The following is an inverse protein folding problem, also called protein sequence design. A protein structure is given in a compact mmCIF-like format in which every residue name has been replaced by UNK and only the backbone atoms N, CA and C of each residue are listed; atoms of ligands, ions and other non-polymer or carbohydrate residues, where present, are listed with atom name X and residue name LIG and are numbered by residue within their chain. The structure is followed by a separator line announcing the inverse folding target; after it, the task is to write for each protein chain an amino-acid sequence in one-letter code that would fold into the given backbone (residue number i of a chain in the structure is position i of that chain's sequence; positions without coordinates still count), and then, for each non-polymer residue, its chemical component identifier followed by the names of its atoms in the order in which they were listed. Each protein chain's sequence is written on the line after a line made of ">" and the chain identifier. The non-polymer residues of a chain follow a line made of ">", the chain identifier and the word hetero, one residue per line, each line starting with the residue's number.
data_IF_635377569996
#
_entry.id   IF_635377569996
#
_cell.length_a   1.000
_cell.length_b   1.000
_cell.length_c   1.000
_cell.angle_alpha   90.00
_cell.angle_beta   90.00
_cell.angle_gamma   90.00
#
_symmetry.space_group_name_H-M   'P 1'
#
loop_
_entity.id
_entity.type
_entity.pdbx_description
1 polymer ?
#
# COMPACT_ATOMS: atom_id res chain seq x y z
N UNK A 1 22.42 -34.11 15.26
CA UNK A 1 21.64 -34.45 14.04
C UNK A 1 21.08 -32.96 13.53
N UNK A 2 21.32 -32.88 12.12
CA UNK A 2 20.79 -31.44 11.27
C UNK A 2 19.30 -31.72 11.04
N UNK A 3 18.84 -30.62 11.18
CA UNK A 3 17.28 -30.79 10.67
C UNK A 3 16.89 -31.14 9.54
N UNK A 4 16.66 -32.35 9.02
CA UNK A 4 16.03 -32.99 7.50
C UNK A 4 15.46 -31.42 6.98
N UNK A 5 15.71 -30.42 6.09
CA UNK A 5 14.75 -29.46 5.58
C UNK A 5 14.22 -29.89 4.78
N UNK A 6 12.72 -30.41 5.51
CA UNK A 6 11.36 -30.59 4.34
C UNK A 6 11.32 -29.47 3.14
N UNK A 7 11.39 -30.09 2.10
CA UNK A 7 10.84 -28.84 0.66
C UNK A 7 9.68 -28.15 1.45
N UNK A 8 9.89 -26.99 1.03
CA UNK A 8 8.57 -26.62 1.34
C UNK A 8 7.92 -26.51 -0.04
N UNK A 9 6.33 -26.96 0.48
CA UNK A 9 5.37 -27.23 -0.96
C UNK A 9 5.38 -25.66 -1.45
N UNK A 10 5.51 -24.46 -0.88
CA UNK A 10 5.52 -22.77 -2.03
C UNK A 10 6.65 -22.89 -2.78
N UNK A 11 7.71 -23.77 -2.93
CA UNK A 11 8.95 -23.41 -3.13
C UNK A 11 9.63 -25.07 -4.25
N UNK A 12 8.30 -25.90 -4.35
CA UNK A 12 8.17 -26.85 -5.36
C UNK A 12 8.07 -26.67 -6.96
N UNK A 13 9.16 -27.73 -7.08
CA UNK A 13 9.12 -27.58 -9.07
C UNK A 13 7.71 -27.27 -9.68
N UNK A 14 7.26 -28.28 -9.11
CA UNK A 14 5.76 -28.29 -9.41
C UNK A 14 4.24 -27.51 -8.95
N UNK A 15 4.00 -27.04 -10.31
CA UNK A 15 2.92 -25.88 -10.04
C UNK A 15 1.67 -26.47 -9.29
N UNK A 16 0.63 -27.37 -9.68
CA UNK A 16 0.27 -28.10 -8.64
C UNK A 16 -0.06 -27.82 -6.94
N UNK A 17 1.37 -28.28 -6.94
CA UNK A 17 1.67 -28.49 -5.39
C UNK A 17 2.12 -26.63 -4.94
N UNK A 18 2.41 -26.30 -5.54
CA UNK A 18 2.75 -24.56 -5.46
C UNK A 18 1.33 -23.81 -5.56
N UNK A 19 0.43 -24.44 -6.02
CA UNK A 19 -0.77 -24.19 -6.29
C UNK A 19 -1.63 -24.23 -4.88
N UNK A 20 -1.82 -25.46 -4.81
CA UNK A 20 -2.39 -26.33 -3.34
C UNK A 20 -1.61 -25.47 -1.88
N UNK A 21 -0.48 -25.10 -1.94
CA UNK A 21 -0.03 -24.74 -0.71
C UNK A 21 -0.68 -22.97 -0.51
N UNK A 22 -0.42 -22.63 -1.46
CA UNK A 22 -0.78 -20.72 -1.19
C UNK A 22 -2.05 -21.13 -1.29
N UNK A 23 -3.01 -21.76 -1.39
CA UNK A 23 -4.55 -21.62 -1.32
C UNK A 23 -4.43 -22.33 0.16
N UNK A 24 -3.59 -23.50 0.66
CA UNK A 24 -3.89 -23.22 2.56
C UNK A 24 -3.44 -22.84 3.20
N UNK A 25 -2.45 -20.93 2.60
CA UNK A 25 -1.70 -20.38 3.22
C UNK A 25 -2.17 -19.42 4.33
N UNK A 26 -2.18 -19.25 5.59
CA UNK A 26 -2.81 -18.12 6.59
C UNK A 26 -3.93 -19.31 6.86
N UNK A 27 -3.98 -20.79 6.84
CA UNK A 27 -5.65 -21.27 6.96
C UNK A 27 -6.47 -20.84 5.83
N UNK A 28 -6.00 -20.54 4.81
CA UNK A 28 -7.08 -20.37 3.56
C UNK A 28 -7.23 -18.99 3.47
N UNK A 29 -7.17 -17.82 3.94
CA UNK A 29 -8.08 -16.80 4.18
C UNK A 29 -7.25 -15.42 3.24
N UNK A 30 -6.07 -15.91 3.18
CA UNK A 30 -5.31 -14.78 2.62
C UNK A 30 -5.37 -14.29 1.36
N UNK A 31 -5.34 -15.93 0.18
CA UNK A 31 -6.02 -15.29 -1.32
C UNK A 31 -7.29 -14.91 -1.22
N UNK A 32 -8.44 -15.49 -0.75
CA UNK A 32 -9.69 -14.75 -0.97
C UNK A 32 -9.66 -13.66 -0.56
N UNK A 33 -9.45 -12.70 0.41
CA UNK A 33 -9.15 -11.91 1.05
C UNK A 33 -8.06 -10.69 -0.47
N UNK A 34 -7.30 -11.09 -0.75
CA UNK A 34 -6.45 -10.83 -1.83
C UNK A 34 -7.44 -10.77 -3.01
N UNK A 35 -8.03 -11.57 -3.55
CA UNK A 35 -8.92 -11.41 -4.37
C UNK A 35 -9.85 -10.75 -4.53
N UNK A 36 -10.95 -10.56 -3.07
CA UNK A 36 -11.90 -9.00 -2.72
C UNK A 36 -11.65 -7.62 -3.13
N UNK A 37 -10.11 -7.90 -2.45
CA UNK A 37 -9.74 -6.07 -2.53
C UNK A 37 -9.13 -5.52 -4.01
N UNK A 38 -8.46 -6.61 -4.88
CA UNK A 38 -7.92 -6.66 -6.16
C UNK A 38 -9.19 -6.84 -6.91
N UNK A 39 -10.24 -7.19 -6.96
CA UNK A 39 -11.45 -6.69 -7.58
C UNK A 39 -11.75 -5.50 -7.55
N UNK A 40 -12.54 -5.32 -6.08
CA UNK A 40 -12.81 -3.53 -5.98
C UNK A 40 -11.55 -2.62 -6.62
N UNK A 41 -10.33 -3.18 -6.18
CA UNK A 41 -9.62 -2.00 -6.68
C UNK A 41 -8.97 -1.75 -7.97
N UNK A 42 -9.26 -2.85 -9.02
CA UNK A 42 -9.45 -2.99 -10.60
C UNK A 42 -10.87 -1.96 -10.74
N UNK A 43 -12.01 -1.75 -10.17
CA UNK A 43 -13.03 -1.29 -10.27
C UNK A 43 -12.77 0.57 -10.08
N UNK A 44 -12.21 0.59 -8.89
CA UNK A 44 -11.45 2.12 -8.64
C UNK A 44 -11.35 2.41 -7.39
N UNK A 45 -11.70 1.32 -5.93
CA UNK A 45 -11.62 1.96 -5.11
C UNK A 45 -9.71 2.20 -4.40
N UNK A 46 -9.71 3.17 -4.24
CA UNK A 46 -8.85 3.70 -3.13
C UNK A 46 -8.03 2.56 -1.99
N UNK A 47 -8.95 2.68 -1.06
CA UNK A 47 -9.33 1.68 0.02
C UNK A 47 -9.03 0.03 -0.19
N UNK A 48 -9.45 -0.36 -1.33
CA UNK A 48 -9.31 -1.96 -1.64
C UNK A 48 -7.81 -1.87 -2.09
N UNK A 49 -7.49 -0.91 -2.95
CA UNK A 49 -6.07 -0.72 -3.47
C UNK A 49 -5.18 -0.96 -2.26
N UNK A 50 -5.46 -0.22 -1.48
CA UNK A 50 -4.37 -0.31 -0.21
C UNK A 50 -4.31 -1.40 0.68
N UNK A 51 -5.65 -1.91 0.83
CA UNK A 51 -5.96 -3.16 1.03
C UNK A 51 -5.02 -4.36 0.16
N UNK A 52 -5.23 -4.49 -0.92
CA UNK A 52 -4.50 -5.43 -2.27
C UNK A 52 -3.13 -4.97 -1.87
N UNK A 53 -2.59 -3.70 -1.78
CA UNK A 53 -0.84 -4.01 -2.00
C UNK A 53 -0.56 -4.57 -0.39
N UNK A 54 -1.41 -4.39 0.90
CA UNK A 54 -0.59 -4.85 2.36
C UNK A 54 -1.21 -6.55 1.87
N UNK A 55 -2.07 -6.78 1.26
CA UNK A 55 -2.08 -8.72 1.23
C UNK A 55 -0.91 -8.97 0.51
N UNK A 56 -0.75 -8.24 -0.58
CA UNK A 56 0.64 -8.73 -1.08
C UNK A 56 1.58 -8.71 -0.74
N UNK A 57 1.85 -7.59 0.42
CA UNK A 57 3.27 -7.36 0.91
C UNK A 57 3.18 -8.77 2.03
N UNK A 58 2.05 -8.82 2.60
CA UNK A 58 1.92 -10.30 3.74
C UNK A 58 2.22 -11.56 2.96
N UNK A 59 1.76 -11.91 1.39
CA UNK A 59 1.77 -12.86 0.86
C UNK A 59 3.25 -13.05 0.57
N UNK A 60 3.74 -11.50 0.31
CA UNK A 60 5.43 -11.86 -0.51
C UNK A 60 6.25 -11.95 0.99
N UNK A 61 5.99 -11.27 2.28
CA UNK A 61 6.92 -12.13 3.27
C UNK A 61 6.68 -13.75 3.56
N UNK A 62 5.50 -14.27 3.90
CA UNK A 62 5.39 -15.35 3.89
C UNK A 62 6.12 -15.88 3.12
N UNK A 63 5.79 -16.07 1.70
CA UNK A 63 6.55 -16.86 0.49
C UNK A 63 8.37 -16.21 0.89
N UNK A 64 8.88 -14.86 1.16
CA UNK A 64 10.08 -15.12 1.64
C UNK A 64 10.73 -15.85 2.86
N UNK A 65 9.97 -16.30 3.88
CA UNK A 65 9.94 -16.66 5.04
C UNK A 65 9.84 -18.15 4.63
N UNK A 66 9.03 -19.09 3.48
CA UNK A 66 9.52 -20.09 3.10
C UNK A 66 11.21 -19.94 2.37
N UNK A 67 11.60 -18.96 1.69
CA UNK A 67 12.48 -19.09 0.95
C UNK A 67 13.72 -19.10 1.85
N UNK A 68 14.05 -18.31 2.80
CA UNK A 68 14.33 -17.75 4.49
C UNK A 68 14.79 -19.85 4.83
N UNK A 69 14.17 -20.11 4.86
CA UNK A 69 14.11 -21.54 5.78
C UNK A 69 14.99 -22.84 4.63
N UNK A 70 14.38 -22.60 3.31
CA UNK A 70 14.92 -23.68 2.19
C UNK A 70 16.27 -23.07 1.58
N UNK A 71 16.77 -21.46 1.71
CA UNK A 71 18.06 -20.89 1.24
C UNK A 71 18.19 -20.07 2.11
N UNK A 72 18.73 -20.22 3.56
CA UNK A 72 19.06 -19.58 4.66
C UNK A 72 20.50 -18.73 3.83
N UNK A 73 21.23 -19.21 3.19
CA UNK A 73 22.40 -18.72 2.46
C UNK A 73 21.90 -17.53 1.54
N UNK A 74 20.97 -17.15 0.77
CA UNK A 74 20.65 -16.52 -0.14
C UNK A 74 19.72 -15.66 0.65
N UNK A 75 18.44 -15.75 1.20
CA UNK A 75 17.74 -14.80 1.94
C UNK A 75 17.74 -15.01 3.49
N UNK A 76 18.30 -13.58 4.20
CA UNK A 76 18.65 -14.06 5.47
C UNK A 76 16.95 -12.82 6.20
N UNK A 77 17.55 -12.84 7.43
CA UNK A 77 17.02 -12.18 8.41
C UNK A 77 18.09 -10.87 8.88
N UNK A 78 17.62 -10.19 9.00
CA UNK A 78 18.34 -9.11 8.99
C UNK A 78 18.51 -8.99 10.79
N UNK A 79 19.23 -7.88 11.31
CA UNK A 79 18.89 -7.52 13.11
C UNK A 79 17.77 -6.85 13.03
N UNK A 80 17.60 -6.10 12.38
CA UNK A 80 15.98 -5.96 12.78
C UNK A 80 14.59 -6.32 12.20
N UNK A 81 14.99 -7.31 11.85
CA UNK A 81 14.15 -8.54 11.91
C UNK A 81 13.48 -8.57 10.26
N UNK A 82 13.87 -7.68 9.74
CA UNK A 82 13.39 -7.79 7.76
C UNK A 82 13.92 -8.81 7.34
N UNK A 83 13.57 -9.49 6.07
CA UNK A 83 13.73 -10.31 5.45
C UNK A 83 14.63 -9.52 4.07
N UNK A 84 15.86 -10.31 3.82
CA UNK A 84 16.99 -9.58 2.82
C UNK A 84 17.26 -10.53 2.18
N UNK A 85 17.84 -10.06 0.37
CA UNK A 85 18.54 -11.22 0.18
C UNK A 85 20.22 -10.77 -0.03
N UNK A 86 20.88 -11.81 0.40
CA UNK A 86 22.40 -11.78 -0.15
C UNK A 86 22.94 -11.21 -1.51
N UNK A 87 23.77 -10.05 -1.48
CA UNK A 87 24.23 -9.71 -2.55
C UNK A 87 25.59 -10.38 -3.03
N UNK A 88 26.07 -10.37 -4.14
CA UNK A 88 27.06 -10.73 -4.90
C UNK A 88 28.59 -10.41 -3.61
N UNK A 89 28.39 -9.47 -3.06
CA UNK A 89 29.32 -9.49 -1.89
C UNK A 89 29.16 -9.53 -0.64
N UNK A 90 28.03 -10.55 -0.27
CA UNK A 90 27.94 -10.84 0.86
C UNK A 90 27.12 -10.32 1.73
N UNK A 91 26.24 -9.00 1.49
CA UNK A 91 25.55 -7.81 1.89
C UNK A 91 24.61 -8.12 1.81
N UNK A 92 23.65 -8.23 2.74
CA UNK A 92 22.14 -7.45 2.82
C UNK A 92 21.47 -7.02 2.16
N UNK A 93 20.69 -6.98 1.24
CA UNK A 93 20.22 -5.92 0.47
C UNK A 93 18.70 -6.55 0.59
N UNK A 94 17.71 -4.84 0.61
CA UNK A 94 16.49 -5.35 0.78
C UNK A 94 15.73 -4.64 -0.73
N UNK A 95 16.51 -3.97 -1.58
CA UNK A 95 16.03 -3.90 -2.74
C UNK A 95 14.94 -5.25 -3.41
N UNK A 96 15.86 -6.40 -4.05
CA UNK A 96 15.11 -7.44 -3.99
C UNK A 96 13.53 -7.47 -3.45
N UNK A 97 13.47 -7.51 -2.24
CA UNK A 97 11.88 -7.45 -1.79
C UNK A 97 11.38 -6.47 -1.72
N UNK A 98 11.90 -5.33 -2.12
CA UNK A 98 11.09 -4.22 -2.50
C UNK A 98 10.69 -4.40 -4.46
N UNK A 99 11.35 -4.62 -5.34
CA UNK A 99 11.42 -5.26 -6.59
C UNK A 99 9.66 -6.53 -6.83
N UNK A 100 9.69 -7.48 -5.21
CA UNK A 100 9.03 -8.10 -5.76
C UNK A 100 7.64 -7.66 -5.07
N UNK A 101 7.37 -6.29 -3.99
CA UNK A 101 6.78 -5.81 -3.78
C UNK A 101 5.76 -4.56 -5.25
N UNK A 102 7.20 -4.24 -5.79
CA UNK A 102 6.62 -3.45 -6.92
C UNK A 102 6.07 -4.29 -7.66
N UNK A 103 6.16 -5.38 -7.71
CA UNK A 103 5.30 -6.46 -9.13
C UNK A 103 3.49 -6.44 -8.62
N UNK A 104 3.19 -6.36 -7.43
CA UNK A 104 1.84 -6.08 -7.26
C UNK A 104 1.33 -5.46 -8.14
N UNK A 105 1.60 -3.86 -8.70
CA UNK A 105 1.39 -3.16 -9.35
C UNK A 105 0.74 -3.76 -11.11
N UNK A 106 1.57 -4.94 -11.49
CA UNK A 106 2.00 -5.33 -12.90
C UNK A 106 0.81 -7.08 -12.84
N UNK A 107 1.19 -7.86 -11.71
CA UNK A 107 1.01 -8.91 -11.56
C UNK A 107 -0.45 -8.87 -12.04
N UNK A 108 -1.68 -8.62 -11.90
CA UNK A 108 -2.81 -8.25 -12.19
C UNK A 108 -3.12 -8.49 -13.48
N UNK A 109 -2.04 -8.28 -14.54
CA UNK A 109 -1.98 -7.59 -15.52
C UNK A 109 -1.38 -8.87 -16.31
N UNK A 110 -0.16 -10.00 -15.75
CA UNK A 110 0.31 -10.83 -16.52
C UNK A 110 0.18 -11.89 -16.66
N UNK A 111 0.85 -13.04 -17.85
CA UNK A 111 0.12 -13.90 -18.23
C UNK A 111 -0.92 -15.43 -17.28
N UNK A 112 -0.30 -15.17 -16.04
CA UNK A 112 -0.93 -16.07 -15.22
C UNK A 112 -2.94 -15.47 -15.37
N UNK A 113 -2.77 -14.44 -15.41
CA UNK A 113 -4.40 -14.68 -15.34
C UNK A 113 -5.45 -15.45 -16.64
N UNK A 114 -4.27 -15.09 -17.65
CA UNK A 114 -5.04 -16.09 -18.69
C UNK A 114 -5.40 -17.57 -18.25
N UNK A 115 -4.82 -18.15 -17.45
CA UNK A 115 -5.04 -19.24 -16.84
C UNK A 115 -5.74 -19.63 -15.50
N UNK A 116 -5.86 -19.22 -14.69
CA UNK A 116 -6.07 -18.81 -13.58
C UNK A 116 -7.01 -17.39 -12.77
N UNK A 117 -7.93 -17.83 -11.89
CA UNK A 117 -8.49 -16.91 -11.07
C UNK A 117 -7.18 -15.55 -10.80
N UNK A 118 -7.74 -14.37 -10.26
CA UNK A 118 -7.25 -13.26 -9.92
C UNK A 118 -6.04 -13.39 -9.53
N UNK A 119 -6.65 -14.18 -8.06
CA UNK A 119 -5.66 -14.20 -6.59
C UNK A 119 -5.09 -15.18 -6.61
N UNK A 120 -5.04 -16.48 -7.70
CA UNK A 120 -4.58 -17.73 -7.45
C UNK A 120 -3.19 -16.78 -8.72
N UNK A 121 -3.82 -16.42 -9.96
CA UNK A 121 -2.42 -15.53 -10.63
C UNK A 121 -1.23 -14.89 -10.28
N UNK A 122 -2.10 -13.68 -9.46
CA UNK A 122 -1.07 -13.42 -8.81
C UNK A 122 -0.22 -13.77 -7.85
N UNK A 123 -0.63 -14.72 -6.94
CA UNK A 123 0.34 -15.65 -6.17
C UNK A 123 1.18 -16.58 -6.37
N UNK A 124 0.72 -16.98 -7.66
CA UNK A 124 1.73 -17.99 -8.59
C UNK A 124 2.75 -17.58 -9.30
N UNK A 125 2.41 -15.97 -10.07
CA UNK A 125 3.49 -14.95 -10.10
C UNK A 125 4.98 -14.78 -9.14
N UNK A 126 4.01 -14.47 -7.99
CA UNK A 126 4.67 -13.92 -6.99
C UNK A 126 5.83 -15.21 -6.43
N UNK A 127 5.38 -16.36 -6.37
CA UNK A 127 5.84 -17.67 -6.16
C UNK A 127 6.99 -18.16 -7.05
N UNK A 128 6.48 -17.90 -8.28
CA UNK A 128 7.56 -18.15 -9.53
C UNK A 128 8.79 -17.20 -9.31
N UNK A 129 8.50 -15.35 -9.04
CA UNK A 129 9.67 -14.65 -9.14
C UNK A 129 10.91 -14.94 -8.15
N UNK A 130 9.79 -15.19 -6.36
CA UNK A 130 10.62 -15.69 -5.27
C UNK A 130 11.88 -16.29 -5.46
N UNK A 131 11.27 -17.69 -6.30
CA UNK A 131 12.19 -18.89 -6.79
C UNK A 131 13.04 -19.10 -7.64
N UNK A 132 12.92 -17.71 -8.83
CA UNK A 132 14.21 -17.38 -9.43
C UNK A 132 15.03 -16.63 -8.66
N UNK A 133 14.17 -15.48 -7.90
CA UNK A 133 15.35 -14.92 -7.28
C UNK A 133 16.57 -15.88 -6.42
N UNK A 134 16.25 -17.20 -5.77
CA UNK A 134 16.62 -18.56 -4.74
C UNK A 134 17.63 -18.81 -5.94
N UNK A 135 17.33 -18.93 -6.99
CA UNK A 135 17.80 -19.64 -7.84
C UNK A 135 17.56 -21.33 -8.49
N UNK A 136 16.15 -21.07 -8.02
CA UNK A 136 15.36 -22.26 -8.62
C UNK A 136 14.83 -21.76 -9.89
N UNK A 137 14.15 -23.10 -10.95
CA UNK A 137 13.53 -23.10 -11.79
C UNK A 137 12.33 -22.42 -12.03
N UNK A 138 12.05 -21.29 -12.68
CA UNK A 138 10.60 -20.47 -12.72
C UNK A 138 9.50 -21.82 -12.57
N UNK A 139 8.54 -21.18 -12.18
CA UNK A 139 7.01 -22.51 -12.67
C UNK A 139 7.14 -22.54 -13.78
N UNK A 140 6.55 -23.32 -14.51
CA UNK A 140 6.48 -23.66 -15.87
C UNK A 140 4.62 -23.58 -16.25
N UNK A 141 4.53 -22.21 -16.68
CA UNK A 141 2.98 -21.53 -17.52
C UNK A 141 2.52 -22.61 -18.54
N UNK A 142 3.27 -23.11 -19.53
CA UNK A 142 3.26 -23.55 -20.89
C UNK A 142 2.40 -24.92 -20.52
N UNK A 143 2.77 -25.41 -19.50
CA UNK A 143 2.28 -26.55 -19.31
C UNK A 143 0.51 -26.95 -18.63
N UNK A 144 0.10 -26.00 -18.75
CA UNK A 144 -0.91 -25.84 -18.15
C UNK A 144 -1.85 -25.37 -19.68
N UNK A 145 -3.38 -25.52 -19.52
CA UNK A 145 -4.28 -25.33 -20.53
C UNK A 145 -4.91 -23.98 -20.11
N UNK A 146 -4.82 -23.54 -21.30
CA UNK A 146 -5.78 -21.96 -21.32
C UNK A 146 -7.22 -21.83 -20.98
N UNK A 147 -7.63 -22.42 -19.98
CA UNK A 147 -8.88 -22.96 -19.77
C UNK A 147 -9.74 -22.67 -19.00
N UNK A 148 -9.03 -22.34 -17.41
CA UNK A 148 -9.64 -21.65 -16.18
C UNK A 148 -10.20 -20.11 -15.74
N UNK A 149 -9.59 -19.29 -16.24
CA UNK A 149 -9.69 -17.80 -16.01
C UNK A 149 -10.95 -17.30 -17.55
N UNK A 150 -11.81 -16.78 -17.18
CA UNK A 150 -12.34 -15.40 -18.00
C UNK A 150 -11.57 -14.64 -17.93
N UNK A 151 -10.96 -14.30 -19.35
CA UNK A 151 -10.00 -13.18 -19.24
C UNK A 151 -10.59 -11.66 -19.17
N UNK A 152 -10.60 -11.18 -17.65
CA UNK A 152 -11.26 -9.87 -17.81
C UNK A 152 -10.91 -9.08 -18.64
N UNK A 153 -11.23 -8.44 -19.29
CA UNK A 153 -10.73 -7.65 -20.51
C UNK A 153 -10.97 -6.42 -19.82
N UNK A 154 -9.76 -6.19 -18.67
CA UNK A 154 -9.33 -4.68 -18.27
C UNK A 154 -8.85 -3.71 -19.51
N UNK A 155 -9.14 -2.86 -19.66
CA UNK A 155 -9.05 -1.47 -21.06
C UNK A 155 -8.18 -0.62 -20.53
N UNK A 156 -7.06 -0.40 -21.13
CA UNK A 156 -5.95 0.42 -20.84
C UNK A 156 -5.95 1.39 -20.22
N UNK A 157 -6.80 2.03 -19.71
CA UNK A 157 -6.92 3.25 -19.14
C UNK A 157 -7.37 2.68 -17.30
N UNK A 158 -7.87 1.98 -17.43
CA UNK A 158 -8.47 1.36 -16.04
C UNK A 158 -7.05 0.69 -15.46
N UNK A 159 -6.10 0.04 -16.10
CA UNK A 159 -5.07 -0.74 -15.89
C UNK A 159 -3.97 0.18 -15.55
N UNK A 160 -4.43 1.76 -16.22
CA UNK A 160 -3.18 3.05 -15.72
C UNK A 160 -3.39 3.64 -14.44
N UNK A 161 -5.11 3.18 -14.57
CA UNK A 161 -5.66 3.84 -12.91
C UNK A 161 -5.01 2.76 -11.88
N UNK A 162 -5.49 1.92 -11.99
CA UNK A 162 -4.85 0.96 -11.12
C UNK A 162 -3.06 1.08 -11.09
N UNK A 163 -2.24 1.20 -11.90
CA UNK A 163 -1.01 1.28 -11.66
C UNK A 163 -0.49 2.09 -10.89
N UNK A 164 -1.20 3.38 -11.30
CA UNK A 164 -0.93 4.65 -10.44
C UNK A 164 -1.58 4.61 -9.20
N UNK A 165 -2.40 4.41 -8.67
CA UNK A 165 -2.98 3.97 -7.16
C UNK A 165 -1.70 2.73 -6.29
N UNK A 166 -1.63 1.18 -7.06
CA UNK A 166 -0.89 1.05 -6.40
C UNK A 166 0.78 1.03 -6.14
N UNK A 167 1.13 2.02 -6.90
CA UNK A 167 2.63 2.89 -6.81
C UNK A 167 2.50 4.03 -5.82
N UNK A 168 1.18 4.45 -5.89
CA UNK A 168 0.84 4.99 -5.03
C UNK A 168 0.96 4.90 -3.48
N UNK A 169 0.53 3.81 -3.54
CA UNK A 169 0.08 3.06 -1.63
C UNK A 169 1.65 2.40 -1.75
N UNK A 170 2.69 1.99 -2.81
CA UNK A 170 3.65 1.26 -2.74
C UNK A 170 4.77 2.48 -1.91
N UNK A 171 4.62 3.47 -2.84
CA UNK A 171 5.51 4.63 -2.48
C UNK A 171 5.42 5.42 -0.89
N UNK A 172 4.16 5.07 -0.64
CA UNK A 172 3.95 5.73 0.61
C UNK A 172 3.41 4.33 2.02
N UNK A 173 3.67 3.44 1.56
CA UNK A 173 3.44 2.09 2.76
C UNK A 173 3.44 2.69 3.87
N UNK A 174 3.93 4.11 4.53
CA UNK A 174 3.63 3.71 6.12
C UNK A 174 2.84 5.30 5.75
N UNK A 175 1.85 6.15 4.69
CA UNK A 175 1.83 7.10 4.82
C UNK A 175 0.70 6.67 5.63
N UNK A 176 0.86 6.79 7.04
CA UNK A 176 -0.35 6.45 7.97
C UNK A 176 -1.53 7.12 7.31
N UNK A 177 -2.94 6.64 7.84
CA UNK A 177 -4.36 6.57 7.41
C UNK A 177 -4.48 8.70 6.98
N UNK A 178 -4.72 8.74 6.00
CA UNK A 178 -4.72 10.29 5.56
C UNK A 178 -5.21 10.82 7.39
N UNK A 179 -5.95 10.76 7.52
CA UNK A 179 -6.88 11.03 8.80
C UNK A 179 -6.31 10.66 9.94
N UNK A 180 -5.53 9.74 10.57
CA UNK A 180 -4.51 9.96 11.24
C UNK A 180 -2.96 10.56 11.23
N UNK A 181 -2.69 10.89 10.29
CA UNK A 181 -1.63 11.99 9.71
C UNK A 181 -2.43 13.61 9.93
N UNK A 182 -3.87 14.00 9.58
CA UNK A 182 -4.21 14.66 9.62
C UNK A 182 -4.67 14.96 11.53
N UNK A 183 -4.88 14.30 11.77
CA UNK A 183 -5.10 13.79 13.62
C UNK A 183 -3.74 14.46 14.30
N UNK A 184 -2.66 13.57 13.90
CA UNK A 184 -1.12 13.66 14.57
C UNK A 184 -0.82 15.22 14.17
N UNK A 185 -0.66 15.58 12.88
CA UNK A 185 -0.14 16.98 12.53
C UNK A 185 -1.18 18.15 13.21
N UNK A 186 -2.00 18.35 13.24
CA UNK A 186 -3.03 19.05 13.91
C UNK A 186 -3.50 18.86 15.39
N UNK A 187 -2.94 17.98 16.17
CA UNK A 187 -3.45 17.38 17.59
C UNK A 187 -5.22 17.20 17.72
N UNK A 188 -5.79 16.70 16.58
CA UNK A 188 -7.28 16.41 16.67
C UNK A 188 -7.15 15.37 17.21
N UNK A 189 -8.21 15.13 17.96
CA UNK A 189 -9.07 14.31 18.31
C UNK A 189 -9.53 13.90 17.50
N UNK A 190 -10.81 12.75 17.72
CA UNK A 190 -11.50 12.16 16.49
C UNK A 190 -13.02 12.55 16.08
N UNK A 191 -13.03 13.60 17.01
CA UNK A 191 -14.70 14.04 17.92
C UNK A 191 -14.37 15.77 16.66
N UNK A 192 -12.99 16.26 17.26
CA UNK A 192 -12.65 17.19 16.54
C UNK A 192 -12.35 17.29 14.80
N UNK A 193 -11.84 16.08 14.82
CA UNK A 193 -11.80 15.64 13.00
C UNK A 193 -13.37 15.74 12.45
N UNK A 194 -14.22 14.68 12.97
CA UNK A 194 -15.59 14.63 12.67
C UNK A 194 -16.36 16.18 12.38
N UNK A 195 -16.06 17.28 13.57
CA UNK A 195 -16.48 18.49 13.29
C UNK A 195 -16.33 19.02 12.04
N UNK A 196 -14.64 19.07 12.05
CA UNK A 196 -14.40 19.60 10.74
C UNK A 196 -14.71 19.03 8.98
N UNK A 197 -15.07 17.94 9.05
CA UNK A 197 -16.01 17.28 8.07
C UNK A 197 -17.36 17.06 8.31
N UNK A 198 -17.92 18.04 9.47
CA UNK A 198 -19.54 18.27 9.19
C UNK A 198 -20.25 16.86 9.71
N UNK A 199 -19.80 15.96 10.21
CA UNK A 199 -19.68 14.47 10.50
C UNK A 199 -20.04 13.69 11.48
N UNK A 200 -20.36 13.01 12.02
CA UNK A 200 -20.34 12.22 13.27
C UNK A 200 -18.97 11.35 13.60
N UNK A 201 -18.57 11.01 15.00
CA UNK A 201 -17.30 10.86 15.14
C UNK A 201 -17.58 9.12 14.85
N UNK A 202 -18.77 8.32 14.61
CA UNK A 202 -18.96 7.24 14.24
C UNK A 202 -18.19 7.12 12.69
N UNK A 203 -18.83 8.15 12.02
CA UNK A 203 -18.55 8.23 10.84
C UNK A 203 -16.86 7.71 10.57
N UNK A 204 -15.99 9.03 10.93
CA UNK A 204 -14.39 8.97 11.46
C UNK A 204 -14.17 7.84 11.83
N UNK A 205 -14.28 6.59 13.07
CA UNK A 205 -14.39 5.65 13.11
C UNK A 205 -14.43 4.56 12.33
N UNK A 206 -15.56 4.44 10.99
CA UNK A 206 -15.53 3.61 9.89
C UNK A 206 -14.76 4.49 9.04
N UNK A 207 -14.44 5.31 8.60
CA UNK A 207 -13.32 5.46 8.09
C UNK A 207 -12.00 5.50 7.95
N UNK A 208 -11.80 5.69 9.48
CA UNK A 208 -10.43 5.12 9.84
C UNK A 208 -9.94 3.40 9.28
N UNK A 209 -10.97 2.46 9.75
CA UNK A 209 -10.92 1.24 8.94
C UNK A 209 -11.28 0.85 7.78
N UNK A 210 -12.68 1.57 7.46
CA UNK A 210 -13.13 1.39 5.72
C UNK A 210 -12.19 2.35 4.59
N UNK A 211 -11.55 3.03 4.84
CA UNK A 211 -11.04 4.33 4.43
C UNK A 211 -12.61 5.35 4.07
N UNK A 212 -11.70 6.70 3.90
CA UNK A 212 -12.54 7.80 3.20
C UNK A 212 -13.26 7.72 2.21
N UNK A 213 -14.53 8.07 2.10
CA UNK A 213 -15.54 8.42 1.09
C UNK A 213 -15.03 8.92 -0.03
N UNK A 214 -15.24 8.57 -1.42
CA UNK A 214 -14.75 9.34 -2.39
C UNK A 214 -14.65 10.76 -2.40
N UNK A 215 -16.41 10.99 -2.32
CA UNK A 215 -16.60 12.51 -2.04
C UNK A 215 -16.13 13.15 -0.99
N UNK A 216 -15.68 12.51 0.01
CA UNK A 216 -14.79 13.53 1.10
C UNK A 216 -12.84 13.22 0.56
N UNK A 217 -12.74 12.81 -0.21
CA UNK A 217 -11.30 12.43 -0.55
C UNK A 217 -10.47 13.88 -0.78
N UNK A 218 -11.06 14.73 -1.90
CA UNK A 218 -10.91 16.01 -2.34
C UNK A 218 -10.59 17.13 -0.96
N UNK A 219 -11.55 17.09 -0.03
CA UNK A 219 -11.17 17.83 1.12
C UNK A 219 -9.65 17.42 1.63
N UNK A 220 -9.30 15.66 2.04
CA UNK A 220 -8.64 15.02 2.86
C UNK A 220 -7.49 15.54 1.87
N UNK A 221 -7.26 15.01 0.63
CA UNK A 221 -5.67 15.69 -0.21
C UNK A 221 -5.69 16.86 0.00
N UNK A 222 -6.62 18.07 0.43
CA UNK A 222 -6.10 19.46 0.20
C UNK A 222 -6.04 19.59 1.60
N UNK A 223 -6.09 18.78 2.75
CA UNK A 223 -5.54 19.46 3.74
C UNK A 223 -3.96 18.78 4.03
N UNK A 224 -4.03 17.46 3.72
CA UNK A 224 -2.77 16.76 3.39
C UNK A 224 -1.75 17.37 3.01
N UNK A 225 -1.84 18.16 1.70
CA UNK A 225 -1.26 19.12 1.18
C UNK A 225 -0.98 20.69 1.85
N UNK A 226 -2.35 20.77 2.75
CA UNK A 226 -1.95 22.01 3.70
C UNK A 226 -1.14 21.52 4.89
N UNK A 227 -0.80 20.40 5.44
CA UNK A 227 0.00 19.45 6.54
C UNK A 227 1.59 19.72 5.81
N UNK A 228 1.61 19.31 4.43
CA UNK A 228 3.32 18.86 3.77
C UNK A 228 4.06 20.13 3.94
N UNK A 229 3.12 21.35 3.04
CA UNK A 229 3.34 22.87 3.07
C UNK A 229 4.14 23.31 4.71
N UNK A 230 3.20 23.26 5.45
CA UNK A 230 3.25 23.48 7.07
C UNK A 230 4.53 23.09 7.67
N UNK A 231 4.51 21.66 7.49
CA UNK A 231 5.76 20.82 7.85
C UNK A 231 6.96 20.99 7.18
N UNK A 232 6.90 21.24 6.00
CA UNK A 232 8.90 21.62 5.34
C UNK A 232 9.06 22.90 5.80
N UNK A 233 7.84 23.73 6.61
CA UNK A 233 8.35 25.12 7.15
C UNK A 233 8.36 26.05 8.38
N UNK A 234 7.87 24.67 9.01
CA UNK A 234 7.60 24.84 10.58
C UNK A 234 8.49 24.11 11.51
N UNK A 235 9.36 24.45 12.55
CA UNK A 235 10.06 23.42 13.52
C UNK A 235 8.80 21.94 14.11
N UNK A 236 9.15 21.57 13.66
CA UNK A 236 8.63 20.15 14.13
C UNK A 236 7.82 20.11 15.19
N UNK A 237 6.33 19.90 15.83
CA UNK A 237 5.27 19.86 16.67
C UNK A 237 4.92 21.38 16.95
N UNK A 238 5.06 22.63 15.71
CA UNK A 238 4.50 23.64 15.79
C UNK A 238 3.41 23.52 15.06
N UNK A 239 2.73 22.89 13.99
CA UNK A 239 1.95 23.03 13.20
C UNK A 239 0.41 23.14 14.30
N UNK A 240 0.22 22.07 14.77
CA UNK A 240 -1.23 22.47 15.75
C UNK A 240 -1.06 23.90 16.33
N UNK A 241 -0.36 24.25 17.00
CA UNK A 241 -0.37 25.54 17.60
C UNK A 241 -0.60 26.61 16.53
N UNK A 242 0.11 26.90 15.21
CA UNK A 242 -0.31 27.57 13.99
C UNK A 242 -1.42 27.15 13.65
N UNK A 243 -2.25 26.18 13.20
CA UNK A 243 -3.62 26.22 12.96
C UNK A 243 -4.36 26.42 14.00
N UNK A 244 -4.30 26.41 15.23
CA UNK A 244 -5.34 27.42 16.43
C UNK A 244 -5.33 28.40 16.77
N UNK A 245 -4.55 29.00 16.07
CA UNK A 245 -4.04 30.70 16.10
C UNK A 245 -5.22 31.70 15.35
N UNK A 246 -5.86 32.36 15.35
CA UNK A 246 -5.87 33.42 14.72
C UNK A 246 -5.36 34.22 13.96
N UNK A 247 -5.35 34.85 12.68
CA UNK A 247 -4.61 35.63 11.91
C UNK A 247 -5.45 36.69 11.26
N UNK A 248 -5.19 37.51 11.05
CA UNK A 248 -5.54 38.51 9.98
C UNK A 248 -5.87 38.35 8.52
N UNK A 249 -4.56 37.74 8.22
CA UNK A 249 -4.45 36.44 6.45
C UNK A 249 -6.34 35.78 6.39
N UNK A 250 -6.57 35.28 7.79
CA UNK A 250 -7.74 34.36 8.03
C UNK A 250 -8.98 35.11 8.21
N UNK A 251 -8.61 36.65 8.48
CA UNK A 251 -10.07 37.66 9.01
C UNK A 251 -10.05 37.58 10.54
N UNK A 252 -9.25 36.72 10.89
CA UNK A 252 -9.45 36.61 12.46
C UNK A 252 -9.73 35.46 12.83
N UNK A 253 -9.66 34.56 11.90
CA UNK A 253 -9.84 33.18 11.82
C UNK A 253 -9.06 32.38 12.57
N UNK A 254 -9.34 31.32 12.91
CA UNK A 254 -8.18 30.16 12.67
C UNK A 254 -8.15 29.22 11.63
N UNK A 255 -7.18 28.81 11.10
CA UNK A 255 -7.03 27.68 10.02
C UNK A 255 -7.85 26.35 10.66
N UNK A 256 -8.68 26.06 11.38
CA UNK A 256 -9.42 24.81 11.65
C UNK A 256 -10.93 25.37 11.40
N UNK A 257 -11.18 26.96 11.64
CA UNK A 257 -12.71 27.50 11.44
C UNK A 257 -12.91 27.44 10.08
N UNK A 258 -11.47 27.85 9.05
CA UNK A 258 -11.79 27.99 7.67
C UNK A 258 -12.31 26.76 7.10
N UNK A 259 -11.05 25.40 7.63
CA UNK A 259 -11.50 24.25 7.36
C UNK A 259 -12.95 23.71 7.87
N UNK A 260 -13.38 23.64 9.19
CA UNK A 260 -14.86 23.49 9.24
C UNK A 260 -15.91 24.38 8.20
N UNK A 261 -15.35 25.28 7.71
CA UNK A 261 -16.27 26.05 7.06
C UNK A 261 -16.39 25.84 5.37
N UNK A 262 -15.66 24.61 4.85
CA UNK A 262 -15.18 24.27 3.86
C UNK A 262 -14.22 25.06 2.93
N UNK A 263 -13.57 26.28 3.59
CA UNK A 263 -12.87 27.05 2.70
C UNK A 263 -11.34 26.35 2.79
N UNK A 264 -11.43 24.88 2.56
CA UNK A 264 -9.42 24.27 2.48
C UNK A 264 -8.92 24.77 1.55
N UNK A 265 -9.69 24.80 0.46
CA UNK A 265 -9.27 25.11 -1.04
C UNK A 265 -8.63 26.73 -0.66
N UNK A 266 -9.78 27.62 -0.24
CA UNK A 266 -8.79 29.27 -0.07
C UNK A 266 -7.55 29.10 0.87
N UNK A 267 -7.99 28.40 2.14
CA UNK A 267 -6.80 28.17 3.55
C UNK A 267 -5.41 27.87 2.36
N UNK A 268 -5.31 26.68 1.17
CA UNK A 268 -4.27 26.22 0.73
C UNK A 268 -3.62 27.14 -0.18
N UNK A 269 -4.94 27.85 -0.88
CA UNK A 269 -3.86 29.11 -1.63
C UNK A 269 -3.28 30.37 -0.52
N UNK A 270 -4.08 30.37 0.17
CA UNK A 270 -3.39 31.39 1.77
C UNK A 270 -2.25 30.94 2.28
N UNK A 271 -2.31 29.77 2.55
CA UNK A 271 -0.78 29.27 2.72
C UNK A 271 0.31 29.41 1.59
N UNK A 272 0.06 29.02 0.63
CA UNK A 272 0.98 29.01 -0.40
C UNK A 272 1.91 30.12 -0.80
N UNK A 273 0.27 31.49 -0.74
CA UNK A 273 1.10 32.82 -1.12
C UNK A 273 1.41 33.36 0.42
N UNK A 274 1.37 32.98 1.29
CA UNK A 274 2.49 33.16 2.72
C UNK A 274 3.72 32.96 2.28
N UNK A 275 4.01 31.94 2.05
CA UNK A 275 5.36 31.20 1.62
C UNK A 275 6.20 31.57 0.06
N UNK A 276 5.38 31.82 -0.66
CA UNK A 276 5.86 32.51 -1.76
C UNK A 276 6.86 33.90 -1.30
N UNK A 277 6.16 34.56 -0.55
CA UNK A 277 6.61 35.46 -0.36
C UNK A 277 8.05 35.46 0.63
N UNK A 278 8.03 34.34 1.25
CA UNK A 278 9.24 34.44 2.18
C UNK A 278 10.43 33.57 1.74
N UNK A 279 9.92 33.47 0.34
CA UNK A 279 11.13 32.84 -0.64
C UNK A 279 11.66 33.84 -1.97
N UNK A 280 11.26 34.88 -2.03
CA UNK A 280 11.69 36.32 -2.62
C UNK A 280 12.04 37.59 -2.30
N UNK A 281 12.49 37.15 -0.90
CA UNK A 281 13.69 37.73 -0.06
C UNK A 281 14.57 37.64 0.62
#
# INVERSE_FOLDING_TARGET
>A
MAPTTTASPLLAGNLHRVRRALLELDGGGLLPTLGAQLERALEGSADATREYVRCYHVLTLRVLGEAHRVRPDVVVRTADGHLAFIDVKGTPRRAPVEALETASAEAPFGPWTTRFPLEEAVALDLASRVRQLIGLRALDLASVDPGLGEAVGVDDLTARRFLRRVRFHLNHPDEEHPLHRLMDAFELSKTELASLFGVRRQAVDQWLVRGVPSERQEKVQTLVAICDLLERKLKPGRLAGVARRPADAYGGKTMLELIAADRHRELLRLVRESFDWASAA
#
